data_IF_001201625044
#
_entry.id   IF_001201625044
#
_cell.length_a   1.000
_cell.length_b   1.000
_cell.length_c   1.000
_cell.angle_alpha   90.00
_cell.angle_beta   90.00
_cell.angle_gamma   90.00
#
_symmetry.space_group_name_H-M   'P 1'
#
loop_
_entity.id
_entity.type
_entity.pdbx_description
1 polymer ?
#
# COMPACT_ATOMS: atom_id res chain seq x y z
N UNK A 1 38.12 92.10 -76.98
CA UNK A 1 39.64 91.27 -76.87
C UNK A 1 39.68 90.69 -75.62
N UNK A 2 39.35 89.67 -75.21
CA UNK A 2 39.20 88.08 -73.83
C UNK A 2 41.16 88.07 -73.86
N UNK A 3 41.03 88.47 -72.05
CA UNK A 3 42.11 87.97 -71.63
C UNK A 3 41.94 86.86 -70.78
N UNK A 4 42.09 85.57 -70.62
CA UNK A 4 42.25 84.89 -69.19
C UNK A 4 43.50 84.65 -69.01
N UNK A 5 42.92 85.37 -67.20
CA UNK A 5 43.89 84.47 -66.52
C UNK A 5 43.88 83.27 -65.49
N UNK A 6 44.58 82.22 -66.26
CA UNK A 6 44.45 81.14 -65.22
C UNK A 6 45.71 81.29 -64.76
N UNK A 7 45.81 80.96 -63.29
CA UNK A 7 46.52 80.49 -62.22
C UNK A 7 47.54 81.36 -62.27
N UNK A 8 47.46 82.72 -61.47
CA UNK A 8 48.69 83.81 -60.89
C UNK A 8 48.89 83.31 -59.51
N UNK A 9 49.98 83.59 -58.97
CA UNK A 9 50.45 83.22 -57.40
C UNK A 9 49.80 84.44 -57.00
N UNK A 10 49.22 85.11 -56.03
CA UNK A 10 49.39 85.97 -55.61
C UNK A 10 50.27 86.70 -54.75
N UNK A 11 51.01 87.33 -54.70
CA UNK A 11 52.43 87.42 -54.13
C UNK A 11 51.89 88.69 -53.11
N UNK A 12 51.20 89.55 -52.81
CA UNK A 12 50.82 90.47 -52.04
C UNK A 12 49.32 91.27 -52.86
N UNK A 13 47.86 90.82 -52.15
CA UNK A 13 46.80 92.25 -52.35
C UNK A 13 46.83 93.11 -51.01
N UNK A 14 47.42 94.03 -51.98
CA UNK A 14 47.18 95.63 -50.86
C UNK A 14 45.87 95.90 -51.31
N UNK A 15 44.87 96.22 -50.43
CA UNK A 15 43.48 96.94 -50.18
C UNK A 15 43.38 97.96 -51.42
N UNK A 16 43.05 97.16 -52.65
CA UNK A 16 42.17 98.94 -53.26
C UNK A 16 40.61 97.97 -52.94
N UNK A 17 40.05 99.05 -52.28
CA UNK A 17 38.81 98.86 -51.76
C UNK A 17 37.36 98.73 -52.95
N UNK A 18 37.47 97.48 -53.53
CA UNK A 18 36.51 96.82 -54.41
C UNK A 18 36.40 95.78 -54.45
N UNK A 19 35.18 95.53 -54.35
CA UNK A 19 34.75 93.71 -54.47
C UNK A 19 36.17 92.67 -54.91
N UNK A 20 36.96 91.67 -54.80
CA UNK A 20 37.49 91.14 -54.95
C UNK A 20 36.57 89.46 -55.25
N UNK A 21 36.26 88.86 -56.32
CA UNK A 21 36.16 87.72 -55.96
C UNK A 21 37.08 87.02 -57.08
N UNK A 22 37.52 86.14 -56.11
CA UNK A 22 38.51 84.93 -56.65
C UNK A 22 38.23 83.83 -56.98
N UNK A 23 38.58 83.13 -58.14
CA UNK A 23 37.21 81.80 -57.97
C UNK A 23 38.47 80.45 -57.44
N UNK A 24 38.15 79.77 -57.25
CA UNK A 24 39.31 78.13 -57.07
C UNK A 24 39.76 77.90 -56.12
N UNK A 25 40.91 77.03 -56.23
CA UNK A 25 41.94 77.09 -54.94
C UNK A 25 42.80 77.14 -54.63
N UNK A 26 43.12 78.02 -53.10
CA UNK A 26 44.06 78.98 -53.06
C UNK A 26 44.78 78.03 -52.16
N UNK A 27 46.27 78.06 -52.24
CA UNK A 27 47.15 77.30 -50.92
C UNK A 27 48.25 78.92 -50.89
N UNK A 28 47.87 79.27 -49.57
CA UNK A 28 48.71 80.62 -49.13
C UNK A 28 49.97 79.79 -48.17
N UNK A 29 51.06 80.04 -48.63
CA UNK A 29 52.28 79.68 -47.98
C UNK A 29 52.74 80.12 -47.05
N UNK A 30 52.16 81.74 -46.62
CA UNK A 30 53.19 82.67 -45.65
C UNK A 30 51.05 82.51 -44.41
N UNK A 31 51.08 82.99 -43.25
CA UNK A 31 50.23 83.17 -42.38
C UNK A 31 49.39 84.60 -43.14
N UNK A 32 48.57 84.21 -43.40
CA UNK A 32 47.03 85.57 -43.51
C UNK A 32 46.39 85.84 -42.44
N UNK A 33 46.92 87.12 -42.33
CA UNK A 33 46.09 87.75 -40.96
C UNK A 33 45.21 88.31 -41.72
N UNK A 34 43.79 88.20 -41.39
CA UNK A 34 42.52 88.61 -41.55
C UNK A 34 41.78 88.92 -40.21
N UNK A 35 40.87 90.03 -39.95
CA UNK A 35 39.91 90.42 -39.34
C UNK A 35 39.00 89.61 -38.37
N UNK A 36 38.46 88.83 -39.42
CA UNK A 36 37.25 87.65 -39.75
C UNK A 36 37.41 86.88 -41.02
N UNK A 37 37.80 85.59 -40.35
CA UNK A 37 36.81 84.56 -41.89
C UNK A 37 35.53 84.58 -41.82
N UNK A 38 34.74 84.69 -43.17
CA UNK A 38 33.32 84.57 -42.93
C UNK A 38 33.10 83.01 -43.75
N UNK A 39 32.09 82.79 -42.97
CA UNK A 39 31.87 81.12 -44.00
C UNK A 39 30.52 81.48 -45.09
N UNK A 40 30.53 81.81 -46.21
CA UNK A 40 29.57 82.13 -47.13
C UNK A 40 28.26 81.19 -47.15
N UNK A 41 28.51 79.92 -47.22
CA UNK A 41 27.89 78.91 -47.12
C UNK A 41 26.63 79.03 -45.81
N UNK A 42 27.22 79.33 -44.75
CA UNK A 42 26.99 78.89 -43.02
C UNK A 42 26.26 80.62 -43.05
N UNK A 43 26.63 81.68 -43.77
CA UNK A 43 26.66 83.15 -43.35
C UNK A 43 26.77 83.64 -41.85
N UNK A 44 27.87 82.96 -41.38
CA UNK A 44 28.39 83.85 -40.37
C UNK A 44 29.70 83.68 -39.98
N UNK A 45 30.28 84.40 -39.07
CA UNK A 45 31.83 84.41 -38.79
C UNK A 45 32.53 82.92 -38.40
N UNK A 46 33.28 82.28 -39.05
CA UNK A 46 33.85 80.94 -38.90
C UNK A 46 34.57 81.35 -37.08
N UNK A 47 33.95 80.63 -36.42
CA UNK A 47 34.17 80.55 -35.06
C UNK A 47 35.71 80.62 -34.59
N UNK A 48 36.25 81.84 -33.75
CA UNK A 48 37.77 81.90 -33.53
C UNK A 48 37.65 81.32 -32.41
N UNK A 49 38.62 80.99 -31.89
CA UNK A 49 39.12 80.50 -30.49
C UNK A 49 38.65 81.26 -29.56
N UNK A 50 38.11 82.68 -29.42
CA UNK A 50 37.09 84.20 -28.30
C UNK A 50 36.38 83.53 -28.10
N UNK A 51 35.28 82.86 -29.15
CA UNK A 51 34.05 82.43 -29.22
C UNK A 51 33.58 81.33 -28.77
N UNK A 52 34.60 79.97 -28.57
CA UNK A 52 34.48 78.89 -27.58
C UNK A 52 33.62 78.92 -26.77
N UNK A 53 32.45 78.87 -26.15
CA UNK A 53 31.95 78.77 -24.80
C UNK A 53 32.73 78.13 -23.32
N UNK A 54 33.59 76.94 -23.88
CA UNK A 54 34.13 76.27 -22.78
C UNK A 54 35.49 76.90 -23.45
N UNK A 55 36.59 77.27 -22.05
CA UNK A 55 37.73 77.94 -22.82
C UNK A 55 38.96 77.03 -21.87
N UNK A 56 38.18 76.06 -20.67
CA UNK A 56 38.57 75.02 -19.92
C UNK A 56 38.26 74.34 -19.02
N UNK A 57 38.29 73.27 -18.15
CA UNK A 57 37.61 72.12 -17.88
C UNK A 57 38.59 71.78 -16.77
N UNK A 58 37.85 72.36 -15.03
CA UNK A 58 38.34 72.52 -13.72
C UNK A 58 37.79 70.88 -13.80
N UNK A 59 39.32 69.85 -13.52
CA UNK A 59 39.55 68.18 -12.46
C UNK A 59 40.15 67.92 -13.64
N UNK A 60 40.85 66.86 -13.02
CA UNK A 60 41.23 65.87 -14.00
C UNK A 60 41.22 64.44 -13.31
N UNK A 61 39.57 64.24 -13.60
CA UNK A 61 38.87 62.68 -13.30
C UNK A 61 39.03 62.60 -14.81
N UNK A 62 39.43 61.30 -15.17
CA UNK A 62 39.07 60.29 -16.49
C UNK A 62 37.75 59.75 -16.23
N UNK A 63 36.95 60.31 -17.30
CA UNK A 63 35.52 60.13 -17.84
C UNK A 63 34.51 60.74 -16.83
N UNK A 64 34.89 61.73 -15.96
CA UNK A 64 34.13 62.61 -15.14
C UNK A 64 32.92 63.07 -15.97
N UNK A 65 31.87 63.23 -15.53
CA UNK A 65 30.91 64.00 -16.27
C UNK A 65 30.88 65.53 -16.53
N UNK A 66 31.40 66.19 -17.64
CA UNK A 66 31.24 67.72 -17.32
C UNK A 66 30.41 68.21 -16.91
N UNK A 67 29.87 69.54 -16.28
CA UNK A 67 29.22 69.96 -15.23
C UNK A 67 29.58 71.48 -15.46
N UNK A 68 28.03 72.31 -15.93
CA UNK A 68 28.17 73.89 -16.11
C UNK A 68 28.73 74.49 -14.63
N UNK A 69 29.98 75.01 -14.61
CA UNK A 69 30.45 75.76 -13.65
C UNK A 69 30.79 76.82 -13.18
N UNK A 70 29.93 77.77 -12.31
CA UNK A 70 29.84 79.37 -12.29
C UNK A 70 30.97 80.02 -12.49
N UNK A 71 32.31 79.35 -11.58
CA UNK A 71 33.64 80.13 -11.94
C UNK A 71 34.12 79.77 -13.08
N UNK A 72 34.41 78.60 -13.27
CA UNK A 72 35.14 78.11 -14.36
C UNK A 72 34.73 78.07 -15.78
N UNK A 73 33.59 78.08 -15.50
CA UNK A 73 32.79 77.22 -16.98
C UNK A 73 32.45 76.04 -17.06
N UNK A 74 33.28 75.09 -16.86
CA UNK A 74 32.85 73.74 -17.12
C UNK A 74 34.00 73.12 -16.25
N UNK A 75 33.28 71.98 -15.43
CA UNK A 75 33.99 71.47 -14.45
C UNK A 75 33.78 69.43 -14.63
N UNK A 76 34.63 68.77 -14.20
CA UNK A 76 34.39 67.02 -13.59
C UNK A 76 34.09 66.58 -12.19
N UNK A 77 33.61 66.22 -11.52
CA UNK A 77 33.10 65.85 -10.73
C UNK A 77 33.48 63.99 -10.40
N UNK A 78 34.65 63.58 -9.49
CA UNK A 78 35.21 62.74 -9.46
C UNK A 78 33.84 61.47 -8.91
N UNK A 79 32.93 62.08 -7.95
CA UNK A 79 31.69 60.97 -8.21
C UNK A 79 30.84 60.66 -8.86
N UNK A 80 30.86 61.27 -9.95
CA UNK A 80 30.11 60.98 -11.52
C UNK A 80 30.59 60.69 -12.37
N UNK A 81 30.57 60.06 -13.08
CA UNK A 81 31.68 59.13 -13.89
C UNK A 81 31.17 58.23 -14.79
N UNK A 82 31.67 58.21 -15.69
CA UNK A 82 30.80 57.13 -16.94
C UNK A 82 31.64 55.78 -17.52
N UNK A 83 31.22 55.03 -17.26
CA UNK A 83 32.50 53.68 -17.78
C UNK A 83 32.05 53.46 -19.33
N UNK A 84 32.95 53.77 -20.01
CA UNK A 84 32.89 53.36 -21.82
C UNK A 84 32.59 52.01 -21.87
N UNK A 85 33.37 51.34 -20.64
CA UNK A 85 33.76 50.03 -21.13
C UNK A 85 31.93 49.04 -20.66
N UNK A 86 31.46 49.51 -19.86
CA UNK A 86 30.34 49.10 -19.74
C UNK A 86 28.94 49.66 -19.67
N UNK A 87 29.08 50.97 -20.40
CA UNK A 87 28.12 51.79 -20.70
C UNK A 87 27.12 52.37 -19.36
N UNK A 88 28.10 52.56 -18.46
CA UNK A 88 27.50 52.82 -17.21
C UNK A 88 27.74 53.70 -16.76
N UNK A 89 26.61 54.99 -15.89
CA UNK A 89 26.93 55.65 -15.11
C UNK A 89 27.16 55.68 -13.51
N UNK A 90 28.69 55.74 -13.04
CA UNK A 90 28.86 55.48 -11.79
C UNK A 90 28.73 57.06 -11.16
N UNK A 91 27.94 56.84 -9.49
CA UNK A 91 28.06 57.48 -8.42
C UNK A 91 27.73 56.70 -7.45
N UNK A 92 28.62 57.07 -6.29
CA UNK A 92 28.18 57.06 -5.03
C UNK A 92 27.16 57.29 -4.61
N UNK A 93 26.79 58.57 -4.21
CA UNK A 93 25.72 58.54 -3.79
C UNK A 93 24.86 59.31 -4.78
N UNK A 94 23.52 58.93 -4.78
CA UNK A 94 22.39 59.50 -6.01
C UNK A 94 21.20 60.00 -4.67
N UNK A 95 20.62 61.39 -5.11
CA UNK A 95 19.86 62.11 -4.84
C UNK A 95 18.65 62.19 -5.83
N UNK A 96 17.76 61.71 -5.99
CA UNK A 96 16.73 61.85 -7.14
C UNK A 96 15.54 62.04 -6.26
N UNK A 97 14.83 63.14 -7.29
CA UNK A 97 13.38 63.12 -6.54
C UNK A 97 12.14 62.16 -7.54
N UNK A 98 12.76 61.71 -8.54
CA UNK A 98 11.87 60.56 -9.49
C UNK A 98 13.23 59.41 -10.37
N UNK A 99 12.89 58.24 -10.43
CA UNK A 99 13.90 57.95 -11.00
C UNK A 99 12.90 57.03 -12.03
N UNK A 100 12.65 56.95 -13.45
CA UNK A 100 11.16 56.78 -14.27
C UNK A 100 12.83 55.89 -15.35
N UNK A 101 11.99 54.64 -15.38
CA UNK A 101 12.90 53.64 -16.63
C UNK A 101 12.32 52.49 -16.10
N UNK A 102 12.70 51.35 -16.74
CA UNK A 102 13.04 49.69 -16.37
C UNK A 102 13.56 49.46 -15.13
N UNK A 103 13.21 48.91 -14.48
CA UNK A 103 13.79 48.26 -12.72
C UNK A 103 14.23 47.37 -13.02
N UNK A 104 14.55 46.31 -14.55
CA UNK A 104 14.84 44.94 -14.50
C UNK A 104 16.10 44.53 -14.39
N UNK A 105 17.15 45.68 -14.11
CA UNK A 105 18.47 45.51 -13.62
C UNK A 105 18.46 46.12 -12.30
N UNK A 106 17.21 45.94 -11.40
CA UNK A 106 17.60 46.54 -10.46
C UNK A 106 17.68 45.20 -9.58
N UNK A 107 18.62 44.48 -9.17
CA UNK A 107 19.17 43.39 -8.30
C UNK A 107 19.37 43.33 -7.43
N UNK A 108 19.40 42.59 -6.50
CA UNK A 108 20.11 42.34 -4.67
C UNK A 108 19.75 44.17 -3.95
N UNK A 109 18.54 44.42 -4.55
CA UNK A 109 18.51 45.30 -3.10
C UNK A 109 17.97 44.79 -2.04
N UNK A 110 18.84 45.41 -1.08
CA UNK A 110 19.24 45.35 0.33
C UNK A 110 17.63 45.45 1.38
N UNK A 111 16.86 44.54 1.58
CA UNK A 111 15.63 44.72 1.74
C UNK A 111 15.67 45.43 3.49
N UNK A 112 16.64 45.73 4.06
CA UNK A 112 16.99 45.85 5.71
C UNK A 112 17.79 47.65 4.84
N UNK A 113 17.82 48.06 4.37
CA UNK A 113 18.17 49.48 3.26
C UNK A 113 17.01 50.56 3.17
N UNK A 114 15.64 49.67 2.99
CA UNK A 114 14.93 50.92 2.89
C UNK A 114 14.35 51.54 4.18
N UNK A 115 14.44 52.88 4.49
CA UNK A 115 13.61 54.04 5.31
C UNK A 115 12.73 53.88 5.61
N UNK A 116 11.96 53.25 4.43
CA UNK A 116 10.33 53.22 5.00
C UNK A 116 9.27 52.02 4.60
N UNK A 117 8.59 51.33 5.03
CA UNK A 117 7.90 50.43 4.29
C UNK A 117 7.54 50.38 2.67
N UNK A 118 7.78 49.78 2.12
CA UNK A 118 7.20 49.78 0.32
C UNK A 118 6.41 48.82 0.38
N UNK A 119 4.94 50.20 -0.19
CA UNK A 119 3.82 49.61 -0.39
C UNK A 119 3.59 48.57 -1.54
N UNK A 120 2.86 47.75 -0.88
CA UNK A 120 2.44 46.55 -1.92
C UNK A 120 1.81 46.91 -3.27
N UNK A 121 1.37 48.01 -3.47
CA UNK A 121 0.74 48.66 -4.78
C UNK A 121 2.18 49.19 -5.86
N UNK A 122 2.70 48.98 -5.68
CA UNK A 122 4.53 49.46 -6.12
C UNK A 122 5.11 48.05 -6.25
N UNK A 123 4.95 46.87 -5.69
CA UNK A 123 5.53 45.41 -5.89
C UNK A 123 4.41 44.49 -6.97
N UNK A 124 4.96 44.53 -8.08
CA UNK A 124 4.77 43.57 -9.04
C UNK A 124 4.58 42.04 -8.40
N UNK A 125 3.54 41.02 -7.83
CA UNK A 125 3.64 40.00 -7.33
C UNK A 125 2.69 38.91 -7.97
N UNK A 126 3.24 37.81 -8.04
CA UNK A 126 2.88 36.40 -8.37
C UNK A 126 1.12 36.57 -7.88
N UNK A 127 0.33 35.47 -8.79
CA UNK A 127 -1.11 35.23 -7.95
C UNK A 127 -1.49 34.54 -6.63
N UNK A 128 -0.13 34.16 -6.12
CA UNK A 128 -0.64 33.51 -5.03
C UNK A 128 -0.34 34.68 -3.58
N UNK A 129 -0.05 35.88 -4.04
CA UNK A 129 0.13 36.74 -3.08
C UNK A 129 -1.04 38.43 -3.58
N UNK A 130 -1.28 39.38 -2.56
CA UNK A 130 -2.14 40.12 -2.91
C UNK A 130 -1.86 41.34 -2.25
N UNK A 131 -2.33 42.43 -2.61
CA UNK A 131 -2.73 43.82 -1.44
C UNK A 131 -3.33 43.92 -0.69
N UNK A 132 -3.19 44.17 0.55
CA UNK A 132 -4.21 44.20 1.23
C UNK A 132 -4.06 45.96 2.05
N UNK A 133 -4.71 46.96 1.64
CA UNK A 133 -4.69 48.51 2.49
C UNK A 133 -2.46 48.60 2.52
N UNK A 134 -2.31 48.25 1.36
CA UNK A 134 -1.10 48.70 0.66
C UNK A 134 0.35 47.79 1.72
N UNK A 135 -0.27 46.26 2.54
CA UNK A 135 0.30 45.06 3.38
C UNK A 135 0.18 44.60 1.96
N UNK A 136 1.73 43.39 1.83
CA UNK A 136 1.83 42.52 0.52
C UNK A 136 1.30 41.05 1.68
N UNK A 137 0.04 40.57 1.21
CA UNK A 137 -0.29 39.51 1.95
C UNK A 137 -0.96 38.37 1.24
N UNK A 138 -0.86 36.96 1.69
CA UNK A 138 -1.21 35.80 1.26
C UNK A 138 -2.39 35.36 0.56
N UNK A 139 -2.50 35.35 -0.56
CA UNK A 139 -3.52 34.78 -1.08
C UNK A 139 -4.26 33.62 -0.86
N UNK A 140 -5.62 33.38 0.46
CA UNK A 140 -5.63 32.53 1.45
C UNK A 140 -7.08 31.92 -0.02
N UNK A 141 -6.85 30.36 -0.28
CA UNK A 141 -8.63 29.46 -0.76
C UNK A 141 -8.95 29.02 0.37
N UNK A 142 -9.48 27.62 -0.35
CA UNK A 142 -10.06 26.19 0.28
C UNK A 142 -8.53 25.71 0.49
N UNK A 143 -8.42 25.26 2.16
CA UNK A 143 -7.51 24.45 2.32
C UNK A 143 -6.08 25.28 3.28
N UNK A 144 -6.18 26.60 2.53
CA UNK A 144 -4.90 27.41 3.82
C UNK A 144 -5.75 28.56 4.02
N UNK A 145 -5.87 28.95 5.62
CA UNK A 145 -5.72 30.28 5.90
C UNK A 145 -4.57 30.58 6.74
N UNK A 146 -4.72 32.13 7.24
CA UNK A 146 -4.03 32.75 8.09
C UNK A 146 -4.56 32.91 9.64
N UNK A 147 -3.62 32.49 10.25
CA UNK A 147 -4.22 32.53 11.51
C UNK A 147 -4.57 34.06 12.50
N UNK A 148 -5.07 34.38 13.24
CA UNK A 148 -5.18 35.46 14.04
C UNK A 148 -3.43 36.47 14.15
N UNK A 149 -2.65 35.96 14.39
CA UNK A 149 -1.42 35.93 15.08
C UNK A 149 -0.72 36.00 13.25
N UNK A 150 -0.88 36.18 12.15
CA UNK A 150 -0.45 36.38 10.89
C UNK A 150 0.25 34.66 10.35
N UNK A 151 0.42 33.90 10.98
CA UNK A 151 0.80 32.76 10.49
C UNK A 151 -0.14 32.15 9.53
N UNK A 152 0.58 31.52 8.79
CA UNK A 152 -0.03 30.56 7.40
C UNK A 152 -0.40 29.12 8.36
N UNK A 153 -1.86 28.43 7.92
CA UNK A 153 -2.06 27.18 8.18
C UNK A 153 -3.10 26.68 7.41
N UNK A 154 -2.44 25.11 7.49
CA UNK A 154 -3.57 24.53 6.41
C UNK A 154 -4.93 24.05 7.31
N UNK A 155 -6.27 24.35 6.36
CA UNK A 155 -7.15 23.86 6.87
C UNK A 155 -7.42 22.10 6.87
N UNK A 156 -7.31 21.08 8.00
CA UNK A 156 -7.65 20.04 7.87
C UNK A 156 -9.23 19.21 8.59
N UNK A 157 -9.81 18.35 7.53
CA UNK A 157 -11.16 18.06 7.86
C UNK A 157 -10.94 17.68 9.20
N UNK A 158 -11.73 17.27 10.27
CA UNK A 158 -12.17 16.98 11.19
C UNK A 158 -12.02 15.29 11.13
N UNK A 159 -12.65 14.99 10.19
CA UNK A 159 -12.80 13.20 10.05
C UNK A 159 -11.81 12.92 8.91
N UNK A 160 -10.85 13.53 8.20
CA UNK A 160 -10.23 13.06 7.04
C UNK A 160 -9.00 12.47 7.42
N UNK A 161 -9.08 12.20 8.22
CA UNK A 161 -7.81 11.21 9.02
C UNK A 161 -6.39 11.87 8.39
N UNK A 162 -6.29 13.36 8.60
CA UNK A 162 -5.45 13.64 8.26
C UNK A 162 -4.67 14.52 9.31
N UNK A 163 -3.59 15.04 9.93
CA UNK A 163 -3.55 15.49 11.09
C UNK A 163 -2.39 16.43 10.50
N UNK A 164 -1.88 17.56 11.90
CA UNK A 164 -0.41 17.99 11.73
C UNK A 164 0.17 17.39 13.12
N UNK A 165 1.41 16.85 12.97
CA UNK A 165 1.73 16.41 14.08
C UNK A 165 3.57 16.80 13.66
N UNK A 166 4.01 17.28 14.81
CA UNK A 166 5.40 17.95 14.90
C UNK A 166 5.73 18.77 13.44
N UNK A 167 4.77 19.82 13.41
CA UNK A 167 4.75 20.64 12.31
C UNK A 167 4.85 19.82 10.52
N UNK A 168 4.26 18.54 10.44
CA UNK A 168 4.25 17.85 9.06
C UNK A 168 3.10 17.34 9.17
N UNK A 169 2.10 17.52 7.76
CA UNK A 169 1.08 16.52 7.45
C UNK A 169 1.15 15.29 8.04
N UNK A 170 0.58 14.31 8.76
CA UNK A 170 0.23 12.82 9.02
C UNK A 170 -0.65 12.37 9.05
N UNK A 171 -0.81 10.78 8.58
CA UNK A 171 -2.07 10.51 8.72
C UNK A 171 -2.47 9.83 10.05
N UNK A 172 -3.37 10.21 10.72
CA UNK A 172 -4.32 10.06 11.87
C UNK A 172 -5.83 9.32 11.60
N UNK A 173 -5.26 8.00 11.50
CA UNK A 173 -6.64 7.20 11.23
C UNK A 173 -7.65 7.05 12.87
N UNK A 174 -6.97 7.48 13.97
CA UNK A 174 -8.23 7.96 14.72
C UNK A 174 -8.73 9.23 15.00
N UNK A 175 -8.63 9.95 13.71
CA UNK A 175 -9.71 10.95 13.18
C UNK A 175 -10.28 10.90 12.48
N UNK A 176 -10.76 9.54 11.82
CA UNK A 176 -11.89 9.15 11.02
C UNK A 176 -12.92 8.62 11.62
N UNK A 177 -14.10 9.28 10.91
CA UNK A 177 -15.32 8.61 11.82
C UNK A 177 -15.64 6.86 11.84
N UNK A 178 -16.13 6.16 12.22
CA UNK A 178 -15.98 4.80 11.97
C UNK A 178 -16.80 4.70 11.10
N UNK A 179 -16.44 3.64 10.49
CA UNK A 179 -17.23 3.10 8.82
C UNK A 179 -18.78 2.88 9.39
N UNK A 180 -18.88 2.39 10.61
CA UNK A 180 -20.22 1.40 10.81
C UNK A 180 -20.95 2.89 11.47
N UNK A 181 -20.84 3.78 11.77
CA UNK A 181 -21.73 4.94 12.41
C UNK A 181 -22.91 5.23 11.93
N UNK A 182 -23.23 4.68 10.76
CA UNK A 182 -24.68 4.88 9.71
C UNK A 182 -25.25 4.03 9.78
N UNK A 183 -24.58 2.45 9.87
CA UNK A 183 -24.75 1.38 9.61
C UNK A 183 -24.45 0.68 8.17
N UNK A 184 -23.86 1.88 7.55
CA UNK A 184 -22.65 1.02 6.55
C UNK A 184 -21.85 0.09 6.79
N UNK A 185 -21.02 -0.27 5.88
CA UNK A 185 -20.03 -1.28 6.10
C UNK A 185 -18.89 -0.91 5.15
N UNK A 186 -18.33 -1.92 5.06
CA UNK A 186 -16.93 -1.83 4.14
C UNK A 186 -17.31 -2.89 2.66
N UNK A 187 -17.31 -2.29 1.62
CA UNK A 187 -17.54 -2.56 0.14
C UNK A 187 -16.36 -2.89 -0.11
N UNK A 188 -16.87 -4.09 -1.15
CA UNK A 188 -15.84 -4.70 -2.30
C UNK A 188 -15.01 -3.80 -3.11
N UNK A 189 -15.47 -2.44 -3.51
CA UNK A 189 -14.68 -1.61 -3.90
C UNK A 189 -14.25 -0.88 -3.20
N UNK A 190 -14.57 -0.71 -1.60
CA UNK A 190 -13.76 0.34 -1.13
C UNK A 190 -12.23 0.07 -0.86
N UNK A 191 -11.30 1.53 -1.05
CA UNK A 191 -10.01 1.63 -1.23
C UNK A 191 -9.21 1.53 0.03
N UNK A 192 -8.25 0.48 0.11
CA UNK A 192 -7.22 0.69 1.33
C UNK A 192 -6.15 0.87 0.99
N UNK A 193 -5.10 2.15 1.39
CA UNK A 193 -3.90 2.45 1.40
C UNK A 193 -2.87 1.17 1.69
N UNK A 194 -2.02 1.65 0.56
CA UNK A 194 -1.05 -0.56 1.27
C UNK A 194 0.29 0.40 0.58
N UNK A 195 1.58 0.11 1.70
CA UNK A 195 2.87 0.32 0.67
C UNK A 195 3.15 -0.86 0.31
N UNK A 196 3.47 -1.04 -0.76
CA UNK A 196 4.10 -1.71 -1.56
C UNK A 196 5.70 -2.22 -1.38
N UNK A 197 6.32 -2.76 -0.67
CA UNK A 197 7.85 -2.72 -0.26
C UNK A 197 8.17 -3.16 -0.86
N UNK A 198 8.07 -4.09 -2.31
CA UNK A 198 8.52 -4.53 -3.57
C UNK A 198 8.94 -3.49 -4.46
N UNK A 199 8.05 -2.31 -4.64
CA UNK A 199 8.34 -1.37 -5.31
C UNK A 199 8.68 0.10 -4.64
N UNK A 200 8.75 -0.22 -3.66
CA UNK A 200 8.77 1.36 -2.11
C UNK A 200 8.26 2.60 -2.50
N UNK A 201 6.79 2.05 -2.77
CA UNK A 201 5.70 3.19 -3.17
C UNK A 201 4.37 2.99 -2.71
N UNK A 202 3.83 4.03 -2.21
CA UNK A 202 2.34 3.68 -1.47
C UNK A 202 1.30 3.68 -2.81
N UNK A 203 0.69 2.77 -2.66
CA UNK A 203 -0.59 2.16 -3.83
C UNK A 203 -1.97 2.59 -2.73
N UNK A 204 -2.58 2.06 -3.71
CA UNK A 204 -4.44 1.36 -3.21
C UNK A 204 -4.79 0.50 -3.82
N UNK A 205 -5.32 -0.35 -3.29
CA UNK A 205 -5.84 -1.81 -3.61
C UNK A 205 -7.55 -1.81 -3.20
N UNK A 206 -8.46 -2.49 -4.32
CA UNK A 206 -9.82 -2.63 -3.02
C UNK A 206 -9.62 -3.51 -2.16
N UNK A 207 -10.90 -3.65 -1.05
CA UNK A 207 -11.08 -4.71 -0.71
C UNK A 207 -10.89 -5.94 -1.05
N UNK A 208 -11.81 -6.19 -2.03
CA UNK A 208 -12.09 -7.04 -3.10
C UNK A 208 -10.52 -7.86 -3.52
N UNK A 209 -9.88 -7.05 -4.20
CA UNK A 209 -8.51 -7.44 -4.89
C UNK A 209 -7.28 -7.70 -3.61
N UNK A 210 -7.63 -7.14 -2.59
CA UNK A 210 -7.25 -8.10 -1.20
C UNK A 210 -7.67 -9.47 -1.19
N UNK A 211 -9.27 -9.58 -1.09
CA UNK A 211 -9.47 -11.15 -0.43
C UNK A 211 -9.26 -12.11 -1.68
N UNK A 212 -9.30 -11.70 -2.92
CA UNK A 212 -9.67 -12.27 -4.00
C UNK A 212 -8.09 -12.67 -4.01
N UNK A 213 -6.69 -11.51 -4.54
CA UNK A 213 -5.82 -11.89 -4.32
C UNK A 213 -4.75 -12.27 -3.51
N UNK A 214 -5.21 -12.26 -2.36
CA UNK A 214 -4.24 -13.04 -0.99
C UNK A 214 -5.38 -13.83 0.36
N UNK A 215 -6.26 -13.32 0.37
CA UNK A 215 -6.92 -14.05 1.60
C UNK A 215 -7.39 -15.47 1.08
N UNK A 216 -8.28 -14.98 0.09
CA UNK A 216 -8.55 -16.26 -0.37
C UNK A 216 -7.78 -17.61 -1.06
N UNK A 217 -6.45 -17.14 -1.50
CA UNK A 217 -5.68 -17.71 -1.85
C UNK A 217 -4.78 -18.85 -1.12
N UNK A 218 -4.89 -18.19 0.70
CA UNK A 218 -4.08 -18.87 2.21
C UNK A 218 -4.81 -19.63 3.02
N UNK A 219 -6.49 -19.00 2.37
CA UNK A 219 -7.32 -19.97 3.30
C UNK A 219 -7.89 -21.00 2.81
N UNK A 220 -7.69 -22.24 3.27
CA UNK A 220 -8.59 -23.80 2.89
C UNK A 220 -9.49 -23.75 2.81
N UNK A 221 -10.11 -24.12 1.23
CA UNK A 221 -11.77 -24.24 0.87
C UNK A 221 -12.14 -25.28 1.21
N UNK A 222 -13.28 -26.15 1.74
CA UNK A 222 -13.83 -27.07 1.81
C UNK A 222 -13.81 -27.64 0.58
N UNK A 223 -13.63 -28.76 0.53
CA UNK A 223 -13.98 -29.86 -0.85
C UNK A 223 -14.80 -30.99 -1.09
N UNK A 224 -15.00 -30.99 -2.12
CA UNK A 224 -16.18 -31.97 -2.83
C UNK A 224 -17.40 -31.48 -2.87
N UNK A 225 -18.62 -32.05 -2.99
CA UNK A 225 -20.04 -31.73 -2.76
C UNK A 225 -20.62 -31.33 -2.25
N UNK A 226 -22.19 -30.33 -2.34
CA UNK A 226 -22.84 -30.30 -1.01
C UNK A 226 -22.94 -31.74 -0.46
N UNK A 227 -23.35 -31.72 1.00
CA UNK A 227 -23.71 -32.83 1.70
C UNK A 227 -22.16 -33.70 2.01
N UNK A 228 -21.14 -33.64 1.40
CA UNK A 228 -19.98 -34.70 1.92
C UNK A 228 -19.47 -34.10 2.91
N UNK A 229 -18.69 -35.11 3.67
CA UNK A 229 -18.03 -34.63 5.33
C UNK A 229 -16.48 -34.16 4.73
N UNK A 230 -15.92 -33.84 5.35
CA UNK A 230 -14.79 -33.12 5.58
C UNK A 230 -13.80 -33.78 6.07
N UNK A 231 -12.84 -34.00 5.79
CA UNK A 231 -11.76 -34.35 6.61
C UNK A 231 -10.78 -33.67 5.85
N UNK A 232 -9.76 -33.92 6.79
CA UNK A 232 -8.03 -33.12 6.72
C UNK A 232 -7.11 -33.93 5.79
N UNK A 233 -7.46 -33.80 4.49
CA UNK A 233 -6.81 -34.22 3.10
C UNK A 233 -4.83 -33.22 3.62
N UNK A 234 -3.72 -33.88 2.79
CA UNK A 234 -2.84 -33.66 2.55
C UNK A 234 -2.17 -32.28 2.12
N UNK A 235 -3.37 -31.58 1.40
CA UNK A 235 -3.03 -30.15 1.22
C UNK A 235 -4.05 -29.09 1.90
N UNK A 236 -4.98 -29.65 2.46
CA UNK A 236 -6.39 -28.88 3.13
C UNK A 236 -7.29 -29.77 3.77
N UNK A 237 -8.54 -29.50 3.42
CA UNK A 237 -9.93 -29.92 3.56
C UNK A 237 -9.59 -31.22 2.01
N UNK A 238 -10.49 -32.09 2.60
CA UNK A 238 -10.89 -33.32 1.64
C UNK A 238 -12.04 -33.85 1.70
N UNK A 239 -12.72 -34.33 1.08
CA UNK A 239 -14.10 -35.47 0.81
C UNK A 239 -14.00 -36.34 -0.10
N UNK A 240 -14.92 -37.21 0.32
CA UNK A 240 -15.21 -38.09 -0.25
C UNK A 240 -16.52 -38.42 -1.01
N UNK A 241 -17.31 -39.05 -1.94
CA UNK A 241 -18.72 -39.37 -1.85
C UNK A 241 -19.54 -40.69 -1.62
N UNK A 242 -18.25 -41.37 -1.25
CA UNK A 242 -18.37 -42.46 -0.58
C UNK A 242 -18.87 -42.12 1.29
N UNK A 243 -18.41 -41.07 1.67
CA UNK A 243 -18.58 -40.57 2.95
C UNK A 243 -19.45 -39.18 2.87
N UNK A 244 -20.62 -39.21 2.96
CA UNK A 244 -21.88 -38.04 2.86
C UNK A 244 -22.94 -38.03 3.83
N UNK A 245 -23.21 -37.01 4.29
CA UNK A 245 -24.76 -36.63 5.16
C UNK A 245 -25.62 -36.23 4.47
N UNK A 246 -26.53 -36.35 4.44
CA UNK A 246 -27.91 -35.61 3.98
C UNK A 246 -28.26 -35.42 5.06
N UNK A 247 -28.52 -33.68 5.32
CA UNK A 247 -29.41 -33.28 6.36
C UNK A 247 -30.99 -32.98 6.41
N UNK A 248 -31.61 -33.53 4.84
CA UNK A 248 -32.65 -33.48 4.44
C UNK A 248 -33.43 -34.74 5.23
N UNK A 249 -32.87 -36.17 4.91
CA UNK A 249 -33.28 -37.59 5.16
C UNK A 249 -32.53 -38.17 6.30
N UNK A 250 -31.63 -37.01 6.82
CA UNK A 250 -30.64 -37.53 8.07
C UNK A 250 -30.05 -38.66 7.81
N UNK A 251 -29.61 -38.56 6.38
CA UNK A 251 -28.75 -40.05 6.33
C UNK A 251 -27.05 -39.61 6.11
N UNK A 252 -26.50 -40.58 6.68
CA UNK A 252 -25.21 -40.83 6.70
C UNK A 252 -24.97 -42.12 6.22
N UNK A 253 -24.59 -41.92 4.88
CA UNK A 253 -23.70 -42.79 3.69
C UNK A 253 -22.14 -43.49 4.07
N UNK A 254 -22.08 -44.05 4.40
CA UNK A 254 -20.79 -44.96 4.26
C UNK A 254 -20.60 -45.75 3.21
N UNK A 255 -20.11 -45.36 2.29
CA UNK A 255 -19.63 -46.67 0.78
C UNK A 255 -18.46 -47.22 1.33
N UNK A 256 -17.92 -48.52 1.86
CA UNK A 256 -17.15 -49.24 1.94
C UNK A 256 -17.31 -49.79 3.50
N UNK A 257 -15.84 -49.62 4.20
CA UNK A 257 -16.01 -50.63 5.88
C UNK A 257 -15.73 -49.10 6.87
N UNK A 258 -16.26 -49.78 7.69
CA UNK A 258 -16.44 -48.83 8.93
C UNK A 258 -15.58 -49.96 10.28
N UNK A 259 -13.97 -49.09 10.24
CA UNK A 259 -13.44 -50.21 11.35
C UNK A 259 -13.37 -49.00 12.45
N UNK A 260 -14.21 -49.72 13.36
CA UNK A 260 -14.96 -49.28 14.70
C UNK A 260 -14.57 -50.31 16.28
N UNK A 261 -14.12 -50.02 17.05
CA UNK A 261 -13.12 -50.89 18.23
C UNK A 261 -14.93 -51.11 19.07
N UNK A 262 -15.71 -49.89 18.68
CA UNK A 262 -16.78 -50.41 19.42
C UNK A 262 -17.80 -49.56 18.56
N UNK A 263 -19.62 -50.10 18.34
CA UNK A 263 -20.09 -49.18 17.62
C UNK A 263 -21.66 -49.29 18.65
N UNK A 264 -22.03 -48.50 18.97
CA UNK A 264 -23.22 -48.18 20.10
C UNK A 264 -24.51 -47.74 18.76
N UNK A 265 -25.76 -49.00 18.87
CA UNK A 265 -26.69 -48.80 18.27
C UNK A 265 -28.14 -48.69 19.35
N UNK A 266 -28.64 -47.12 19.46
CA UNK A 266 -29.61 -46.82 20.25
C UNK A 266 -31.04 -47.91 20.12
N UNK A 267 -31.67 -47.81 19.06
CA UNK A 267 -32.94 -48.41 18.62
C UNK A 267 -33.24 -50.10 18.02
N UNK A 268 -32.35 -49.34 16.82
CA UNK A 268 -32.63 -50.66 15.54
C UNK A 268 -31.47 -50.81 14.91
N UNK A 269 -30.40 -52.20 14.64
CA UNK A 269 -29.56 -52.34 13.74
C UNK A 269 -30.81 -53.68 12.79
N UNK A 270 -30.30 -52.66 11.80
CA UNK A 270 -31.18 -53.69 10.57
C UNK A 270 -29.74 -53.65 9.68
N UNK A 271 -29.78 -55.09 8.93
CA UNK A 271 -28.57 -56.14 8.97
C UNK A 271 -29.62 -56.37 7.48
N UNK A 272 -29.20 -56.05 6.31
CA UNK A 272 -30.14 -56.43 5.07
C UNK A 272 -28.72 -57.90 4.30
N UNK A 273 -27.99 -57.73 4.59
CA UNK A 273 -26.51 -58.83 3.83
C UNK A 273 -26.72 -59.61 5.26
N UNK A 274 -25.61 -60.53 5.32
CA UNK A 274 -24.83 -61.78 5.52
C UNK A 274 -23.91 -60.91 6.99
N UNK A 275 -24.41 -61.66 8.39
CA UNK A 275 -22.94 -61.10 9.32
C UNK A 275 -22.53 -62.52 9.36
N UNK A 276 -21.25 -62.09 9.37
CA UNK A 276 -20.21 -63.28 9.74
C UNK A 276 -19.66 -63.18 11.28
N UNK A 277 -19.43 -64.12 12.14
CA UNK A 277 -18.80 -64.11 13.12
C UNK A 277 -17.84 -65.30 13.33
N UNK A 278 -16.89 -65.07 14.47
CA UNK A 278 -16.08 -65.87 14.73
C UNK A 278 -16.90 -67.14 15.20
N UNK A 279 -16.07 -68.66 14.21
CA UNK A 279 -16.17 -69.81 14.87
C UNK A 279 -14.80 -70.90 15.39
N UNK A 280 -15.06 -71.07 16.65
CA UNK A 280 -13.98 -71.67 17.14
C UNK A 280 -14.23 -73.20 17.77
N UNK A 281 -13.21 -74.19 17.34
CA UNK A 281 -13.13 -75.45 18.11
C UNK A 281 -12.38 -75.64 19.03
N UNK A 282 -12.87 -76.12 19.98
CA UNK A 282 -12.27 -76.17 21.26
C UNK A 282 -12.55 -78.31 21.62
N UNK A 283 -10.91 -78.60 21.88
CA UNK A 283 -10.56 -79.87 22.00
C UNK A 283 -9.87 -80.20 23.69
N UNK A 284 -9.64 -79.19 24.62
CA UNK A 284 -8.85 -79.51 25.51
C UNK A 284 -10.13 -79.73 26.65
N UNK A 285 -9.91 -80.31 27.70
CA UNK A 285 -10.71 -80.28 28.97
C UNK A 285 -11.47 -79.28 29.55
N UNK A 286 -10.60 -78.41 29.43
CA UNK A 286 -11.40 -77.14 30.11
C UNK A 286 -10.83 -75.90 29.52
N UNK A 287 -12.03 -74.85 28.65
CA UNK A 287 -11.72 -73.81 28.51
C UNK A 287 -12.14 -72.95 29.00
N UNK A 288 -11.78 -71.66 28.79
CA UNK A 288 -11.82 -70.10 29.27
C UNK A 288 -12.26 -69.42 28.25
N UNK A 289 -13.85 -68.82 28.21
CA UNK A 289 -14.46 -68.22 27.36
C UNK A 289 -13.25 -67.08 26.78
N UNK A 290 -13.18 -66.42 25.46
CA UNK A 290 -12.29 -65.33 25.17
C UNK A 290 -13.77 -64.10 25.28
N UNK A 291 -12.82 -62.83 24.88
CA UNK A 291 -14.16 -61.91 24.69
C UNK A 291 -14.60 -61.78 23.04
N UNK A 292 -13.60 -62.11 22.03
CA UNK A 292 -13.80 -62.42 20.40
C UNK A 292 -14.85 -63.51 20.33
N UNK A 293 -14.63 -64.58 20.96
CA UNK A 293 -15.52 -65.88 21.16
C UNK A 293 -17.24 -65.05 20.80
N UNK A 294 -17.75 -66.41 20.12
CA UNK A 294 -19.08 -66.09 19.86
C UNK A 294 -19.61 -67.43 19.07
N UNK A 295 -19.24 -68.27 18.75
CA UNK A 295 -19.56 -69.81 18.00
C UNK A 295 -18.62 -70.53 18.99
N UNK A 296 -18.66 -71.41 19.71
CA UNK A 296 -17.58 -72.39 19.73
C UNK A 296 -18.61 -74.02 19.80
N UNK A 297 -17.43 -74.49 18.77
CA UNK A 297 -17.71 -76.14 18.60
C UNK A 297 -16.72 -77.03 19.52
N UNK A 298 -17.28 -77.63 20.33
CA UNK A 298 -16.37 -78.49 21.67
C UNK A 298 -16.93 -79.73 21.17
N UNK A 299 -15.68 -80.31 20.43
CA UNK A 299 -15.14 -81.46 20.03
C UNK A 299 -14.93 -82.50 21.11
N UNK A 300 -16.00 -83.03 21.46
CA UNK A 300 -15.54 -84.21 22.95
C UNK A 300 -14.72 -85.78 22.50
N UNK A 301 -14.56 -86.13 21.44
CA UNK A 301 -13.94 -87.04 20.86
C UNK A 301 -12.75 -88.24 22.03
N UNK A 302 -12.23 -87.12 22.55
CA UNK A 302 -11.14 -88.00 23.29
C UNK A 302 -11.59 -87.66 25.18
N UNK A 303 -12.26 -86.61 25.51
CA UNK A 303 -12.84 -86.39 26.69
C UNK A 303 -13.75 -85.47 26.88
N UNK A 304 -14.37 -85.57 28.01
CA UNK A 304 -15.58 -84.66 29.03
C UNK A 304 -14.81 -83.22 28.27
N UNK A 305 -15.57 -82.15 28.22
CA UNK A 305 -15.23 -80.86 28.03
C UNK A 305 -15.97 -79.65 28.86
N UNK A 306 -15.00 -78.95 29.95
CA UNK A 306 -15.65 -78.09 30.87
C UNK A 306 -15.42 -76.45 30.02
N UNK A 307 -16.36 -75.82 29.47
CA UNK A 307 -16.10 -74.80 29.35
C UNK A 307 -16.68 -73.70 30.42
N UNK A 308 -15.49 -72.64 30.80
CA UNK A 308 -15.63 -71.86 31.85
C UNK A 308 -16.39 -70.27 31.16
N UNK A 309 -17.84 -70.09 31.34
CA UNK A 309 -18.13 -69.03 31.12
C UNK A 309 -17.84 -67.55 32.21
N UNK A 310 -17.64 -66.31 31.32
CA UNK A 310 -17.50 -65.54 32.11
C UNK A 310 -18.48 -64.57 32.88
N UNK A 311 -17.82 -64.12 34.05
CA UNK A 311 -19.25 -63.51 34.55
C UNK A 311 -20.01 -62.54 34.26
N UNK A 312 -21.29 -62.86 34.35
CA UNK A 312 -22.27 -62.34 33.92
C UNK A 312 -22.34 -60.85 33.66
N UNK A 313 -21.75 -59.82 35.03
CA UNK A 313 -21.82 -58.73 35.73
C UNK A 313 -20.76 -58.32 34.66
N UNK A 314 -20.12 -58.57 33.55
CA UNK A 314 -19.24 -57.49 32.54
C UNK A 314 -19.57 -58.17 31.18
N UNK A 315 -20.66 -59.05 30.88
CA UNK A 315 -20.75 -59.52 29.70
C UNK A 315 -22.30 -59.34 29.86
N UNK A 316 -23.18 -58.41 29.61
CA UNK A 316 -24.78 -58.14 29.82
C UNK A 316 -24.70 -57.84 27.94
N UNK A 317 -25.74 -58.26 27.09
CA UNK A 317 -26.20 -58.27 26.54
C UNK A 317 -25.63 -59.60 25.41
N UNK A 318 -24.73 -59.96 26.19
CA UNK A 318 -23.60 -61.00 24.87
C UNK A 318 -24.45 -62.32 24.61
N UNK A 319 -24.00 -62.81 23.80
CA UNK A 319 -24.89 -63.77 23.14
C UNK A 319 -23.31 -64.88 22.61
N UNK A 320 -23.79 -66.24 22.88
CA UNK A 320 -22.60 -67.08 22.87
C UNK A 320 -23.42 -68.05 22.35
N UNK A 321 -22.78 -69.28 21.42
CA UNK A 321 -23.39 -69.83 21.15
C UNK A 321 -22.22 -71.50 21.29
N UNK A 322 -22.82 -72.41 21.54
CA UNK A 322 -22.21 -73.67 22.01
C UNK A 322 -22.71 -75.07 20.62
N UNK A 323 -21.93 -75.50 20.36
CA UNK A 323 -22.35 -77.32 19.76
C UNK A 323 -21.84 -78.20 20.04
N UNK A 324 -22.14 -79.50 20.50
CA UNK A 324 -21.15 -80.21 20.81
C UNK A 324 -21.06 -81.08 19.55
N UNK A 325 -19.55 -81.60 18.91
CA UNK A 325 -19.56 -82.14 17.99
C UNK A 325 -18.99 -83.18 18.27
N UNK A 326 -18.60 -84.80 18.11
CA UNK A 326 -17.64 -86.02 18.60
C UNK A 326 -17.84 -86.38 16.79
N UNK A 327 -17.06 -87.57 16.57
CA UNK A 327 -17.13 -88.60 15.57
C UNK A 327 -17.76 -89.56 16.00
N UNK A 328 -18.34 -90.30 16.81
CA UNK A 328 -19.09 -91.08 16.93
C UNK A 328 -20.62 -90.64 17.10
N UNK A 329 -21.32 -90.72 15.85
CA UNK A 329 -22.91 -90.39 16.11
C UNK A 329 -23.73 -91.44 16.52
N UNK A 330 -23.27 -92.09 17.06
CA UNK A 330 -24.53 -93.27 17.70
C UNK A 330 -24.77 -93.25 19.39
N UNK A 331 -23.76 -92.38 19.84
CA UNK A 331 -23.87 -92.76 21.46
C UNK A 331 -24.37 -91.52 22.23
N UNK A 332 -25.28 -92.35 23.04
CA UNK A 332 -25.88 -91.31 23.98
C UNK A 332 -25.21 -91.32 25.13
N UNK A 333 -23.95 -92.37 25.24
CA UNK A 333 -23.31 -92.38 26.58
C UNK A 333 -21.92 -91.54 25.99
N UNK A 334 -21.62 -90.63 25.06
CA UNK A 334 -20.56 -90.22 24.93
C UNK A 334 -19.68 -89.16 26.07
N UNK A 335 -18.89 -88.75 25.57
CA UNK A 335 -18.47 -87.67 26.47
C UNK A 335 -19.23 -86.42 26.34
N UNK A 336 -19.38 -85.29 27.56
CA UNK A 336 -19.74 -84.43 27.32
C UNK A 336 -19.83 -83.05 27.54
N UNK A 337 -20.08 -81.85 27.06
CA UNK A 337 -20.12 -80.77 27.64
C UNK A 337 -20.43 -79.94 28.81
N UNK A 338 -19.87 -79.68 29.75
CA UNK A 338 -20.56 -78.72 30.93
C UNK A 338 -20.12 -77.28 30.38
N UNK A 339 -21.15 -76.65 30.52
CA UNK A 339 -20.92 -75.08 30.51
C UNK A 339 -21.25 -74.75 31.95
N UNK A 340 -20.14 -74.15 32.88
CA UNK A 340 -19.90 -73.68 33.92
C UNK A 340 -20.00 -72.38 33.72
N UNK A 341 -20.89 -71.42 35.35
CA UNK A 341 -20.52 -70.36 35.26
C UNK A 341 -19.87 -70.28 37.13
N UNK A 342 -18.94 -69.57 37.33
CA UNK A 342 -18.47 -69.59 38.68
C UNK A 342 -19.76 -68.25 39.51
N UNK A 343 -19.61 -67.16 38.73
CA UNK A 343 -20.19 -65.56 39.47
C UNK A 343 -21.55 -65.66 39.03
N UNK A 344 -21.94 -66.71 38.97
CA UNK A 344 -23.63 -66.07 38.46
C UNK A 344 -24.31 -67.35 38.02
N UNK A 345 -25.57 -67.97 37.33
CA UNK A 345 -26.05 -68.72 36.84
C UNK A 345 -26.00 -69.09 35.50
N UNK A 346 -26.19 -70.57 35.23
CA UNK A 346 -26.60 -70.68 33.72
C UNK A 346 -27.77 -71.16 33.77
N UNK A 347 -29.13 -70.56 33.64
CA UNK A 347 -30.62 -70.39 33.46
C UNK A 347 -31.04 -70.92 35.03
N UNK A 348 -31.47 -71.54 35.43
CA UNK A 348 -31.66 -71.78 36.55
C UNK A 348 -30.46 -72.06 37.74
N UNK A 349 -29.75 -73.00 37.26
CA UNK A 349 -28.16 -73.56 37.83
C UNK A 349 -27.27 -72.79 37.44
N UNK A 350 -26.02 -73.27 38.45
CA UNK A 350 -24.76 -73.23 38.23
C UNK A 350 -23.98 -73.57 36.81
N UNK A 351 -24.63 -74.40 36.05
CA UNK A 351 -23.74 -75.53 34.98
C UNK A 351 -25.39 -75.92 34.14
N UNK A 352 -24.41 -76.07 33.05
CA UNK A 352 -25.58 -76.73 31.79
C UNK A 352 -24.98 -77.81 31.43
N UNK A 353 -25.14 -78.74 30.86
CA UNK A 353 -24.97 -80.15 30.31
C UNK A 353 -25.33 -80.30 28.97
N UNK A 354 -24.22 -80.37 27.61
CA UNK A 354 -24.68 -80.91 26.46
C UNK A 354 -24.38 -82.40 26.36
N UNK A 355 -25.22 -83.09 26.18
CA UNK A 355 -24.59 -84.61 25.89
C UNK A 355 -24.89 -85.30 24.69
N UNK A 356 -25.72 -84.86 23.89
CA UNK A 356 -25.85 -85.22 22.43
C UNK A 356 -24.81 -84.39 21.62
N UNK A 357 -24.69 -84.66 20.03
CA UNK A 357 -23.93 -84.05 19.06
C UNK A 357 -25.05 -83.35 18.50
N UNK A 358 -26.48 -83.78 18.48
CA UNK A 358 -27.39 -82.86 17.61
C UNK A 358 -27.63 -81.82 18.39
N UNK A 359 -27.28 -81.72 19.80
CA UNK A 359 -27.74 -80.29 20.69
C UNK A 359 -26.79 -78.87 20.20
N UNK A 360 -27.48 -77.89 20.06
CA UNK A 360 -26.66 -76.57 20.79
C UNK A 360 -27.41 -76.01 21.55
N UNK A 361 -26.83 -74.72 22.37
CA UNK A 361 -27.06 -73.98 23.08
C UNK A 361 -27.09 -72.53 22.70
N UNK A 362 -27.66 -72.03 22.42
CA UNK A 362 -27.34 -70.24 22.47
C UNK A 362 -27.76 -69.92 23.63
N UNK A 363 -26.59 -68.93 24.65
CA UNK A 363 -27.01 -68.16 25.47
C UNK A 363 -26.49 -66.85 25.66
N UNK A 364 -27.92 -66.29 26.36
CA UNK A 364 -27.80 -64.56 26.28
C UNK A 364 -27.63 -64.11 27.86
N UNK A 365 -26.47 -63.17 28.27
CA UNK A 365 -26.20 -62.46 29.39
C UNK A 365 -27.51 -61.11 29.44
N UNK A 366 -27.83 -60.92 30.77
CA UNK A 366 -28.54 -60.11 31.09
C UNK A 366 -27.61 -59.10 31.97
N UNK A 367 -26.66 -59.39 32.41
CA UNK A 367 -25.74 -58.56 33.10
C UNK A 367 -25.55 -59.26 34.74
N UNK A 368 -26.46 -60.51 35.17
CA UNK A 368 -26.65 -60.71 36.15
C UNK A 368 -26.78 -62.68 36.24
N UNK A 369 -26.82 -63.34 35.03
CA UNK A 369 -27.22 -64.55 34.54
C UNK A 369 -26.83 -65.19 33.13
N UNK A 370 -26.59 -66.40 32.81
CA UNK A 370 -26.64 -66.87 31.56
C UNK A 370 -28.02 -67.22 31.41
N UNK A 371 -28.96 -67.01 30.20
CA UNK A 371 -30.09 -67.81 29.88
C UNK A 371 -30.03 -68.45 28.45
N UNK A 372 -30.50 -69.65 28.57
CA UNK A 372 -30.35 -70.58 27.22
C UNK A 372 -31.83 -70.34 26.56
N UNK A 373 -31.17 -69.51 25.27
CA UNK A 373 -32.56 -69.32 24.52
C UNK A 373 -33.24 -70.03 23.49
N UNK A 374 -32.76 -71.83 24.07
CA UNK A 374 -33.36 -72.37 22.76
C UNK A 374 -32.42 -73.73 23.35
N UNK A 375 -33.19 -74.84 23.38
CA UNK A 375 -32.33 -76.47 24.02
C UNK A 375 -32.62 -77.52 23.28
N UNK A 376 -33.37 -76.90 22.09
CA UNK A 376 -33.23 -78.47 20.63
C UNK A 376 -32.83 -77.75 19.86
N UNK A 377 -31.44 -78.07 19.08
CA UNK A 377 -31.44 -78.15 17.38
C UNK A 377 -32.54 -79.12 16.66
N UNK A 378 -33.07 -78.31 15.47
CA UNK A 378 -33.89 -79.04 14.91
C UNK A 378 -32.99 -79.58 13.80
#
# INVERSE_FOLDING_TARGET
MAYNVLKGNVQGSVDQHADQEIDGVKIFKNTISASIFYDTDAQSPCATLKDVAIKKIKGNVNNGLIIADKESGARTNHNLTYNSDTETLVSKNIKVDTIIGSGMFLHDLPTDKFKNKINANFLEHGLGLHNVRGILQVKTSEGIHIKDNGALSLTIGTDSGLTIKDGSVAIDITKTSKINSAGQNLSDDDLLLVTDVSSGKTTNTSIRNLFDGYINMKVQHPAGAPSQLQFKGRKGFDSSAALSFDSTSSVLTVEGEILAKKTYVKTKLVCEGSVYKKIKTVHDSKYDIDDADYTIICNTSNNNIVINLPSPVNNSGRILNFKKTETDIYKLNGNTVTLACKDGKVDIGNQEIIKTNFSSRTLQCDGSNWWIIGTKGS
#
